data_IF_907091942620
#
_entry.id   IF_907091942620
#
_cell.length_a   1.000
_cell.length_b   1.000
_cell.length_c   1.000
_cell.angle_alpha   90.00
_cell.angle_beta   90.00
_cell.angle_gamma   90.00
#
_symmetry.space_group_name_H-M   'P 1'
#
loop_
_entity.id
_entity.type
_entity.pdbx_description
1 polymer ?
#
# COMPACT_ATOMS: atom_id res chain seq x y z
N UNK A 1 -1.68 -20.86 -6.17
CA UNK A 1 -2.95 -20.29 -6.21
C UNK A 1 -3.36 -18.94 -5.23
N UNK A 2 -2.42 -18.91 -4.39
CA UNK A 2 -2.23 -17.88 -3.54
C UNK A 2 -1.52 -16.90 -3.94
N UNK A 3 -0.33 -17.13 -5.05
CA UNK A 3 0.49 -16.01 -5.41
C UNK A 3 -0.16 -15.29 -6.19
N UNK A 4 -1.05 -15.51 -7.49
CA UNK A 4 -1.42 -15.57 -8.61
C UNK A 4 -2.52 -14.42 -8.38
N UNK A 5 -3.59 -14.68 -7.04
CA UNK A 5 -4.52 -13.86 -6.75
C UNK A 5 -4.07 -12.22 -6.11
N UNK A 6 -2.78 -12.61 -5.39
CA UNK A 6 -2.35 -11.35 -4.16
C UNK A 6 -1.44 -10.54 -5.31
N UNK A 7 -0.78 -11.39 -6.61
CA UNK A 7 -0.03 -10.50 -7.69
C UNK A 7 -1.07 -9.60 -8.77
N UNK A 8 -2.29 -10.51 -8.88
CA UNK A 8 -3.56 -9.96 -9.49
C UNK A 8 -4.06 -8.50 -8.91
N UNK A 9 -3.94 -8.79 -7.25
CA UNK A 9 -4.27 -7.07 -6.65
C UNK A 9 -3.55 -6.04 -6.48
N UNK A 10 -2.42 -6.78 -6.57
CA UNK A 10 -1.38 -5.39 -6.70
C UNK A 10 -1.22 -5.05 -8.08
N UNK A 11 -1.42 -5.86 -8.85
CA UNK A 11 -1.40 -4.79 -10.70
C UNK A 11 -2.82 -4.49 -10.53
N UNK A 12 -3.70 -4.85 -9.69
CA UNK A 12 -5.28 -4.44 -10.73
C UNK A 12 -5.93 -4.27 -9.12
N UNK A 13 -5.63 -3.25 -8.23
CA UNK A 13 -6.37 -3.29 -6.78
C UNK A 13 -8.14 -2.35 -7.11
N UNK A 14 -8.60 -3.11 -6.37
CA UNK A 14 -10.28 -2.77 -6.78
C UNK A 14 -10.45 -1.22 -5.91
N UNK A 15 -9.53 -1.17 -5.55
CA UNK A 15 -9.59 0.70 -4.52
C UNK A 15 -8.22 1.26 -4.88
N UNK A 16 -7.82 1.73 -5.74
CA UNK A 16 -6.59 2.32 -5.82
C UNK A 16 -6.05 3.81 -5.72
N UNK A 17 -7.08 4.04 -4.54
CA UNK A 17 -6.46 5.11 -3.76
C UNK A 17 -7.78 4.82 -1.70
N UNK A 18 -7.35 5.50 -1.17
CA UNK A 18 -7.59 5.31 0.05
C UNK A 18 -7.09 6.37 1.00
N UNK A 19 -8.14 7.07 1.59
CA UNK A 19 -7.95 8.26 2.60
C UNK A 19 -7.88 8.01 4.07
N UNK A 20 -7.37 8.74 4.92
CA UNK A 20 -6.97 8.71 6.16
C UNK A 20 -7.50 10.08 6.57
N UNK A 21 -8.23 10.44 7.62
CA UNK A 21 -8.06 11.93 8.32
C UNK A 21 -7.25 12.24 9.53
N UNK A 22 -6.27 13.16 9.24
CA UNK A 22 -6.19 13.61 10.36
C UNK A 22 -6.85 14.05 11.68
N UNK A 23 -6.60 12.87 12.82
CA UNK A 23 -7.60 13.33 13.91
C UNK A 23 -6.83 13.93 15.24
N UNK A 24 -5.27 14.71 15.21
CA UNK A 24 -4.86 15.20 15.61
C UNK A 24 -3.36 15.91 14.69
N UNK A 25 -3.33 16.92 14.78
CA UNK A 25 -2.11 17.26 14.29
C UNK A 25 -0.49 16.60 14.18
N UNK A 26 -0.26 16.40 13.21
CA UNK A 26 0.82 15.37 13.27
C UNK A 26 2.13 15.54 12.34
N UNK A 27 3.49 15.67 12.87
CA UNK A 27 4.58 16.00 12.77
C UNK A 27 4.98 14.92 11.68
N UNK A 28 5.14 15.00 10.43
CA UNK A 28 5.96 13.50 9.43
C UNK A 28 6.89 13.61 10.24
N UNK A 29 7.61 12.17 10.69
CA UNK A 29 8.80 12.16 11.23
C UNK A 29 10.28 12.06 10.07
N UNK A 30 11.26 12.87 10.45
CA UNK A 30 12.46 13.13 8.97
C UNK A 30 11.66 14.28 8.49
N UNK A 31 10.76 15.08 8.48
CA UNK A 31 10.28 16.16 7.49
C UNK A 31 10.01 16.94 8.15
N UNK A 32 9.99 18.21 7.33
CA UNK A 32 9.46 19.96 8.00
C UNK A 32 7.93 19.73 7.60
N UNK A 33 7.30 18.49 7.78
CA UNK A 33 5.28 18.79 6.82
C UNK A 33 5.08 18.46 8.61
N UNK A 34 3.83 19.26 8.47
CA UNK A 34 2.73 18.95 9.61
C UNK A 34 1.41 18.59 8.83
N UNK A 35 0.87 17.69 9.42
CA UNK A 35 -0.60 17.32 8.85
C UNK A 35 -1.39 17.83 9.64
N UNK A 36 -2.00 18.71 9.45
CA UNK A 36 -2.99 19.57 10.47
C UNK A 36 -4.31 18.26 10.60
N UNK A 37 -5.06 18.67 11.84
CA UNK A 37 -6.17 18.25 12.27
C UNK A 37 -7.23 18.47 11.53
N UNK A 38 -7.92 17.25 10.85
CA UNK A 38 -9.04 17.80 10.06
C UNK A 38 -8.67 17.69 8.25
N UNK A 39 -7.07 17.44 8.10
CA UNK A 39 -6.75 17.00 6.44
C UNK A 39 -6.96 15.88 6.17
N UNK A 40 -7.48 15.81 5.16
CA UNK A 40 -7.56 14.33 4.27
C UNK A 40 -6.16 13.97 3.80
N UNK A 41 -5.58 12.92 4.50
CA UNK A 41 -4.79 12.66 3.57
C UNK A 41 -4.90 11.28 2.45
N UNK A 42 -4.32 11.20 0.98
CA UNK A 42 -4.56 10.63 -0.40
C UNK A 42 -3.32 9.61 0.23
N UNK A 43 -3.71 8.20 0.27
CA UNK A 43 -2.55 7.13 -0.01
C UNK A 43 -2.89 6.38 -1.71
N UNK A 44 -2.05 7.07 -2.96
CA UNK A 44 -1.96 6.26 -3.93
C UNK A 44 -1.48 4.84 -4.21
N UNK A 45 -2.58 4.24 -3.76
CA UNK A 45 -2.23 2.62 -3.17
C UNK A 45 -1.71 1.93 -5.00
N UNK A 46 -2.48 2.30 -5.86
CA UNK A 46 -1.74 2.05 -7.27
C UNK A 46 -0.69 2.73 -7.30
N UNK A 47 -0.29 3.53 -7.25
CA UNK A 47 1.00 4.73 -7.33
C UNK A 47 2.30 3.54 -6.80
N UNK A 48 2.20 3.04 -4.83
CA UNK A 48 2.73 2.44 -4.63
C UNK A 48 2.77 1.08 -5.18
N UNK A 49 1.65 0.09 -5.25
CA UNK A 49 1.94 -0.65 -6.05
C UNK A 49 2.70 -1.04 -7.36
N UNK A 50 2.77 -0.02 -8.27
CA UNK A 50 3.69 0.52 -9.38
C UNK A 50 4.37 0.97 -9.34
N UNK A 51 5.46 1.44 -7.81
CA UNK A 51 6.62 2.20 -7.45
C UNK A 51 8.03 1.15 -7.96
N UNK A 52 8.64 1.82 -8.52
CA UNK A 52 10.16 0.71 -9.03
C UNK A 52 10.98 0.62 -7.55
N UNK A 53 10.82 1.55 -6.40
CA UNK A 53 11.84 1.38 -5.50
C UNK A 53 10.95 0.09 -4.33
N UNK A 54 9.45 -0.13 -4.43
CA UNK A 54 9.17 -1.48 -3.39
C UNK A 54 8.56 -2.70 -4.93
N UNK A 55 8.97 -2.63 -5.88
CA UNK A 55 8.32 -3.45 -7.02
C UNK A 55 8.86 -3.27 -8.23
N UNK A 56 10.71 -4.39 -8.20
CA UNK A 56 11.39 -4.11 -9.27
C UNK A 56 10.58 -4.67 -10.92
N UNK A 57 10.84 -3.95 -11.85
CA UNK A 57 9.81 -3.91 -12.99
C UNK A 57 8.15 -4.32 -12.48
N UNK A 58 7.54 -3.37 -12.06
CA UNK A 58 6.63 -3.61 -11.54
C UNK A 58 4.96 -3.55 -13.01
N UNK A 59 5.57 -3.38 -13.47
CA UNK A 59 4.77 -3.33 -15.05
C UNK A 59 4.67 -5.29 -15.73
N UNK A 60 5.48 -5.84 -14.83
CA UNK A 60 5.45 -7.10 -15.06
C UNK A 60 4.85 -7.98 -14.15
N UNK A 61 3.57 -8.83 -14.41
CA UNK A 61 3.04 -9.81 -13.67
C UNK A 61 4.26 -10.83 -13.03
N UNK A 62 4.33 -10.62 -12.23
CA UNK A 62 4.94 -11.72 -11.56
C UNK A 62 4.62 -11.82 -10.09
N UNK A 63 3.96 -13.42 -10.41
CA UNK A 63 3.69 -13.66 -8.87
C UNK A 63 4.78 -14.58 -7.81
N UNK A 64 5.70 -14.78 -8.23
CA UNK A 64 7.00 -14.51 -7.61
C UNK A 64 7.54 -13.87 -6.08
N UNK A 65 7.03 -12.41 -6.70
CA UNK A 65 6.86 -11.46 -5.73
C UNK A 65 6.47 -11.98 -4.36
N UNK A 66 5.32 -12.99 -4.36
CA UNK A 66 4.57 -13.14 -3.43
C UNK A 66 4.99 -14.22 -2.48
N UNK A 67 6.44 -15.00 -2.67
CA UNK A 67 6.82 -16.20 -2.13
C UNK A 67 7.55 -15.67 -0.80
N UNK A 68 7.26 -16.35 0.78
CA UNK A 68 8.09 -16.22 1.78
C UNK A 68 9.34 -15.26 1.69
N UNK A 69 9.92 -15.00 1.09
CA UNK A 69 11.52 -14.72 1.54
C UNK A 69 11.01 -13.16 0.51
N UNK A 70 10.69 -12.95 -0.37
CA UNK A 70 10.25 -11.57 -0.76
C UNK A 70 8.93 -10.87 -0.38
N UNK A 71 8.01 -11.65 0.57
CA UNK A 71 7.54 -10.79 1.40
C UNK A 71 7.96 -10.46 2.65
N UNK A 72 9.08 -11.39 3.72
CA UNK A 72 9.61 -10.74 4.16
C UNK A 72 10.67 -9.82 4.19
N UNK A 73 11.00 -9.57 2.96
CA UNK A 73 11.82 -8.63 2.88
C UNK A 73 11.29 -7.24 2.24
N UNK A 74 9.99 -7.00 1.72
CA UNK A 74 9.08 -6.63 1.22
C UNK A 74 8.92 -5.08 2.49
N UNK A 75 9.04 -3.73 2.05
CA UNK A 75 8.84 -2.52 3.31
C UNK A 75 7.54 -3.05 3.42
N UNK A 76 7.18 -2.55 5.35
CA UNK A 76 5.61 -3.01 5.39
C UNK A 76 4.67 -1.68 4.57
N UNK A 77 3.53 -1.81 4.55
CA UNK A 77 2.60 -0.73 3.69
C UNK A 77 2.71 -0.49 2.61
N UNK A 78 3.49 -1.17 1.66
CA UNK A 78 3.42 -1.67 0.21
C UNK A 78 2.66 -2.09 -0.52
N UNK A 79 2.11 -2.81 0.45
CA UNK A 79 1.02 -4.12 -0.78
C UNK A 79 -0.50 -3.76 0.13
N UNK A 80 -1.31 -3.22 -0.53
CA UNK A 80 -3.10 -2.57 0.21
C UNK A 80 -3.73 -2.63 -0.69
N UNK A 81 -4.19 -3.76 -1.30
CA UNK A 81 -5.24 -3.96 -1.71
C UNK A 81 -6.68 -3.98 -1.15
N UNK A 82 -6.43 -4.00 0.01
CA UNK A 82 -7.64 -4.30 1.52
C UNK A 82 -7.50 -2.98 2.17
N UNK A 83 -6.15 -2.15 2.21
CA UNK A 83 -6.08 -1.17 3.27
C UNK A 83 -5.32 -1.74 4.48
N UNK A 84 -5.45 -0.90 5.25
CA UNK A 84 -4.26 -1.38 6.28
C UNK A 84 -5.19 -0.46 7.70
N UNK A 85 -4.96 -1.57 8.84
CA UNK A 85 -5.26 -0.84 10.30
C UNK A 85 -6.65 -1.18 10.58
N UNK A 86 -7.19 -0.30 11.85
CA UNK A 86 -8.40 -0.86 12.22
C UNK A 86 -9.82 -0.56 11.12
N UNK A 87 -9.41 -0.03 10.40
CA UNK A 87 -10.52 0.22 8.85
C UNK A 87 -10.38 -0.91 7.85
N UNK A 88 -9.24 -2.14 7.94
CA UNK A 88 -9.31 -2.60 6.75
C UNK A 88 -10.57 -3.54 6.67
N UNK A 89 -10.16 -3.49 5.09
CA UNK A 89 -11.14 -4.43 4.84
C UNK A 89 -11.79 -6.01 5.70
N UNK A 90 -13.01 -5.80 6.15
CA UNK A 90 -13.92 -6.78 6.36
C UNK A 90 -13.53 -8.34 5.97
N UNK A 91 -13.73 -8.39 4.19
CA UNK A 91 -13.72 -9.47 3.59
C UNK A 91 -12.10 -10.14 2.96
N UNK A 92 -11.20 -9.47 3.56
CA UNK A 92 -10.08 -9.94 2.90
C UNK A 92 -9.74 -11.75 3.23
#
# INVERSE_FOLDING_TARGET
MYFLSTETLRKYPPVPLITRQCVKDYKVPDEDVIIEKGNIVMIPVSGIHYDEDYYKNPEVFDPERFNEENIAQRPKYTHLPFGEGPRICIGK
#
